data_IF_156352478734
#
_entry.id   IF_156352478734
#
_cell.length_a   1.000
_cell.length_b   1.000
_cell.length_c   1.000
_cell.angle_alpha   90.00
_cell.angle_beta   90.00
_cell.angle_gamma   90.00
#
_symmetry.space_group_name_H-M   'P 1'
#
loop_
_entity.id
_entity.type
_entity.pdbx_description
1 polymer ?
#
# COMPACT_ATOMS: atom_id res chain seq x y z
N UNK A 1 -17.66 -1.32 -13.66
CA UNK A 1 -17.06 -0.35 -14.30
C UNK A 1 -17.40 -1.16 -15.96
N UNK A 2 -16.67 0.13 -16.97
CA UNK A 2 -16.60 -0.41 -17.71
C UNK A 2 -15.22 -0.43 -18.37
N UNK A 3 -14.45 -0.68 -20.17
CA UNK A 3 -13.50 -0.32 -20.64
C UNK A 3 -12.59 0.67 -19.95
N UNK A 4 -13.17 1.72 -20.58
CA UNK A 4 -12.58 3.25 -20.04
C UNK A 4 -11.80 3.16 -18.99
N UNK A 5 -13.26 3.17 -17.76
CA UNK A 5 -12.85 3.07 -16.40
C UNK A 5 -11.44 2.08 -16.01
N UNK A 6 -11.66 0.78 -16.66
CA UNK A 6 -9.94 0.37 -16.56
C UNK A 6 -9.06 0.62 -16.87
N UNK A 7 -9.18 1.21 -18.48
CA UNK A 7 -7.94 2.42 -19.06
C UNK A 7 -7.40 2.92 -18.45
N UNK A 8 -8.39 4.00 -17.59
CA UNK A 8 -7.85 5.13 -16.78
C UNK A 8 -6.94 4.80 -15.21
N UNK A 9 -7.37 3.66 -14.96
CA UNK A 9 -6.88 3.03 -13.58
C UNK A 9 -5.73 2.45 -14.44
N UNK A 10 -5.61 1.38 -14.80
CA UNK A 10 -4.03 1.07 -15.54
C UNK A 10 -3.13 2.26 -16.15
N UNK A 11 -3.50 3.38 -16.35
CA UNK A 11 -2.71 4.30 -17.25
C UNK A 11 -2.36 4.89 -15.56
N UNK A 12 -3.07 5.37 -14.66
CA UNK A 12 -2.96 5.98 -13.27
C UNK A 12 -1.98 5.14 -12.88
N UNK A 13 -2.05 3.75 -12.26
CA UNK A 13 -0.94 2.87 -12.14
C UNK A 13 0.23 2.79 -12.24
N UNK A 14 0.66 3.09 -13.63
CA UNK A 14 1.76 3.38 -14.11
C UNK A 14 2.03 4.45 -14.34
N UNK A 15 1.67 5.80 -14.42
CA UNK A 15 2.26 7.00 -13.72
C UNK A 15 1.02 8.12 -13.46
N UNK A 16 1.05 8.05 -12.23
CA UNK A 16 -0.59 9.12 -11.70
C UNK A 16 -0.28 10.46 -11.64
N UNK A 17 0.64 10.89 -12.14
CA UNK A 17 1.31 12.28 -12.19
C UNK A 17 1.01 13.64 -13.49
N UNK A 18 0.63 12.27 -14.58
CA UNK A 18 -0.79 13.01 -15.82
C UNK A 18 -1.60 13.76 -15.20
N UNK A 19 -1.21 15.25 -16.20
CA UNK A 19 -2.70 16.25 -16.44
C UNK A 19 -3.51 15.11 -17.05
N UNK A 20 -4.56 15.90 -16.38
CA UNK A 20 -6.08 15.66 -16.70
C UNK A 20 -6.23 15.62 -18.41
N UNK A 21 -5.43 16.36 -19.03
CA UNK A 21 -5.20 16.67 -20.50
C UNK A 21 -4.33 15.15 -21.19
N UNK A 22 -3.24 14.62 -20.49
CA UNK A 22 -2.69 13.59 -21.13
C UNK A 22 -3.07 12.69 -20.75
N UNK A 23 -3.85 12.31 -19.68
CA UNK A 23 -4.60 11.06 -19.47
C UNK A 23 -5.81 10.86 -20.41
N UNK A 24 -6.60 12.22 -20.71
CA UNK A 24 -7.59 12.29 -21.56
C UNK A 24 -6.83 11.20 -23.14
N UNK A 25 -6.02 12.08 -23.43
CA UNK A 25 -5.34 11.88 -24.49
C UNK A 25 -5.33 10.37 -24.78
N UNK A 26 -4.83 9.49 -23.55
CA UNK A 26 -4.22 8.24 -23.76
C UNK A 26 -5.04 7.51 -23.74
N UNK A 27 -6.44 7.52 -22.75
CA UNK A 27 -7.09 6.94 -23.02
C UNK A 27 -8.75 6.89 -23.78
N UNK A 28 -8.66 7.91 -25.02
CA UNK A 28 -9.23 8.65 -25.77
C UNK A 28 -10.70 9.06 -26.10
N UNK A 29 -10.87 9.93 -24.59
CA UNK A 29 -11.75 11.02 -24.05
C UNK A 29 -11.07 12.30 -24.29
N UNK A 30 -12.21 13.49 -24.81
CA UNK A 30 -11.79 14.82 -24.65
C UNK A 30 -11.80 15.05 -22.47
N UNK A 31 -11.64 15.80 -22.52
CA UNK A 31 -11.01 16.39 -21.45
C UNK A 31 -12.16 16.31 -20.15
N UNK A 32 -13.48 16.93 -20.47
CA UNK A 32 -14.70 17.14 -19.71
C UNK A 32 -14.90 15.56 -19.28
N UNK A 33 -15.13 14.83 -19.88
CA UNK A 33 -15.15 13.47 -19.64
C UNK A 33 -14.34 12.44 -18.82
N UNK A 34 -13.00 12.82 -19.15
CA UNK A 34 -12.16 12.46 -18.66
C UNK A 34 -12.12 12.97 -17.06
N UNK A 35 -12.14 13.85 -16.74
CA UNK A 35 -12.31 14.37 -15.62
C UNK A 35 -13.43 14.00 -14.21
N UNK A 36 -14.40 13.90 -14.93
CA UNK A 36 -15.53 13.33 -14.43
C UNK A 36 -15.27 11.76 -14.07
N UNK A 37 -15.01 10.41 -14.87
CA UNK A 37 -14.55 9.49 -14.60
C UNK A 37 -13.66 9.43 -13.52
N UNK A 38 -12.30 10.33 -13.70
CA UNK A 38 -11.66 10.14 -12.03
C UNK A 38 -12.49 10.72 -11.25
N UNK A 39 -13.11 11.80 -11.47
CA UNK A 39 -13.37 11.97 -9.93
C UNK A 39 -14.58 10.84 -9.44
N UNK A 40 -15.30 10.66 -10.34
CA UNK A 40 -16.23 9.07 -10.19
C UNK A 40 -15.98 8.41 -9.26
N UNK A 41 -14.47 7.48 -9.70
CA UNK A 41 -13.58 6.73 -9.55
C UNK A 41 -13.02 7.29 -7.53
N UNK A 42 -12.53 7.92 -8.22
CA UNK A 42 -11.89 8.98 -6.68
C UNK A 42 -13.13 8.62 -5.66
N UNK A 43 -14.20 9.52 -5.76
CA UNK A 43 -15.56 9.25 -4.92
C UNK A 43 -15.99 8.62 -4.14
N UNK A 44 -15.99 7.38 -5.54
CA UNK A 44 -16.63 5.91 -4.87
C UNK A 44 -15.79 5.28 -4.26
N UNK A 45 -14.28 5.49 -4.02
CA UNK A 45 -13.03 4.78 -3.31
C UNK A 45 -12.57 3.79 -4.00
N UNK A 46 -12.63 3.60 -5.28
CA UNK A 46 -11.95 2.86 -6.15
C UNK A 46 -10.71 3.11 -6.17
N UNK A 47 -10.56 4.60 -6.43
CA UNK A 47 -9.53 5.13 -5.98
C UNK A 47 -8.95 5.76 -5.02
N UNK A 48 -8.33 4.99 -4.19
CA UNK A 48 -8.28 5.07 -2.65
C UNK A 48 -7.32 6.18 -2.27
N UNK A 49 -6.10 6.48 -3.34
CA UNK A 49 -5.27 7.44 -2.89
C UNK A 49 -4.37 7.52 -3.60
N UNK A 50 -3.59 8.79 -3.51
CA UNK A 50 -2.13 8.34 -4.59
C UNK A 50 -1.08 8.80 -3.38
N UNK A 51 -0.17 7.94 -3.68
CA UNK A 51 1.45 7.89 -2.86
C UNK A 51 2.57 7.78 -4.02
N UNK A 52 3.65 8.30 -2.98
CA UNK A 52 5.00 8.52 -3.59
C UNK A 52 5.30 6.92 -3.81
N UNK A 53 5.99 6.51 -4.87
CA UNK A 53 6.83 5.49 -4.48
C UNK A 53 8.62 5.98 -4.12
N UNK A 54 8.99 5.51 -3.07
CA UNK A 54 10.07 6.19 -2.84
C UNK A 54 11.63 4.73 -2.93
N UNK A 55 12.79 5.38 -3.33
CA UNK A 55 13.72 4.42 -3.76
C UNK A 55 14.10 4.29 -2.37
N UNK A 56 14.20 3.37 -1.64
CA UNK A 56 14.39 2.82 -0.20
C UNK A 56 15.91 3.38 -0.14
N UNK A 57 17.15 2.39 -0.53
CA UNK A 57 18.62 2.82 -1.02
C UNK A 57 18.45 4.28 -0.68
N UNK A 58 18.28 4.83 -1.38
CA UNK A 58 18.08 6.39 -1.25
C UNK A 58 18.06 7.42 -0.14
N UNK A 59 17.48 6.60 0.38
CA UNK A 59 16.87 7.27 1.83
C UNK A 59 17.26 6.66 2.77
N UNK A 60 18.32 5.84 2.77
CA UNK A 60 19.28 4.83 3.80
C UNK A 60 18.05 3.91 4.42
N UNK A 61 16.61 3.26 4.27
CA UNK A 61 16.45 2.35 4.48
C UNK A 61 16.03 0.86 3.78
N UNK A 62 17.64 0.82 3.50
CA UNK A 62 17.77 0.00 2.36
C UNK A 62 17.60 -1.96 3.06
N UNK A 63 17.41 -2.51 4.19
CA UNK A 63 16.99 -3.44 4.37
C UNK A 63 15.17 -3.28 5.06
N UNK A 64 15.09 -4.70 3.97
CA UNK A 64 13.75 -5.10 4.10
C UNK A 64 13.98 -6.96 5.37
N UNK A 65 12.98 -7.00 6.23
CA UNK A 65 12.84 -7.90 6.68
C UNK A 65 11.31 -8.52 6.95
N UNK A 66 11.39 -9.45 6.30
CA UNK A 66 10.00 -10.38 6.42
C UNK A 66 9.90 -11.32 7.83
N UNK A 67 8.91 -11.00 8.71
CA UNK A 67 8.93 -11.85 9.78
C UNK A 67 7.61 -11.98 9.85
N UNK A 68 7.54 -13.52 10.36
CA UNK A 68 6.67 -14.29 10.65
C UNK A 68 6.20 -14.38 11.83
N UNK A 69 4.79 -13.72 12.57
CA UNK A 69 4.28 -13.71 13.83
C UNK A 69 3.45 -15.29 14.23
N UNK A 70 2.86 -15.48 15.20
CA UNK A 70 2.59 -16.40 15.82
C UNK A 70 1.71 -15.78 16.62
N UNK A 71 0.62 -15.75 16.79
CA UNK A 71 0.05 -15.35 18.43
C UNK A 71 -0.38 -16.09 19.35
N UNK A 72 -0.51 -15.91 20.37
CA UNK A 72 -0.75 -16.94 21.34
C UNK A 72 -2.22 -17.47 21.53
N UNK A 73 -2.97 -16.63 20.80
CA UNK A 73 -4.38 -16.59 20.62
C UNK A 73 -4.99 -16.67 19.65
N UNK A 74 -5.14 -17.24 18.46
CA UNK A 74 -5.92 -16.88 17.56
C UNK A 74 -6.94 -16.81 17.54
N UNK A 75 -7.51 -16.10 17.82
CA UNK A 75 -8.85 -15.18 18.15
C UNK A 75 -8.96 -14.19 17.27
N UNK A 76 -10.62 -13.88 16.93
CA UNK A 76 -10.85 -12.84 16.48
C UNK A 76 -10.37 -12.06 17.33
N UNK A 77 -10.62 -11.91 18.63
CA UNK A 77 -10.15 -10.56 19.28
C UNK A 77 -8.72 -10.59 19.50
N UNK A 78 -8.03 -11.60 19.26
CA UNK A 78 -6.08 -11.73 19.86
C UNK A 78 -5.88 -10.92 18.54
N UNK A 79 -6.41 -11.48 17.04
CA UNK A 79 -6.05 -10.81 15.76
C UNK A 79 -6.47 -8.99 15.72
N UNK A 80 -7.52 -8.45 16.46
CA UNK A 80 -7.84 -6.78 16.37
C UNK A 80 -6.83 -6.50 17.02
N UNK A 81 -6.17 -6.62 18.54
CA UNK A 81 -5.70 -6.33 19.71
C UNK A 81 -4.02 -5.99 18.51
N UNK A 82 -3.74 -7.48 18.21
CA UNK A 82 -2.68 -7.64 17.23
C UNK A 82 -2.64 -6.27 16.09
N UNK A 83 -3.69 -6.19 14.95
CA UNK A 83 -3.63 -5.18 14.15
C UNK A 83 -3.62 -3.54 14.53
N UNK A 84 -4.37 -3.56 15.57
CA UNK A 84 -4.18 -1.97 16.26
C UNK A 84 -2.78 -1.99 16.60
N UNK A 85 -2.08 -2.95 17.14
CA UNK A 85 -0.55 -2.63 17.82
C UNK A 85 0.02 -2.46 16.59
N UNK A 86 0.13 -3.38 15.61
CA UNK A 86 1.16 -2.97 14.83
C UNK A 86 1.26 -1.54 13.93
N UNK A 87 0.29 -0.87 13.66
CA UNK A 87 -0.24 0.17 13.29
C UNK A 87 0.55 1.45 13.45
N UNK A 88 0.95 0.91 15.09
CA UNK A 88 1.92 2.16 15.66
C UNK A 88 3.50 2.39 15.26
N UNK A 89 3.78 1.11 14.73
CA UNK A 89 5.01 1.22 14.53
C UNK A 89 5.37 1.42 12.64
N UNK A 90 5.95 2.72 13.14
CA UNK A 90 6.37 3.15 11.61
C UNK A 90 7.44 2.11 10.81
N UNK A 91 8.11 1.33 11.54
CA UNK A 91 9.06 0.48 10.26
C UNK A 91 7.98 -0.28 9.83
N UNK A 92 6.97 -0.86 10.47
CA UNK A 92 6.30 -1.75 9.11
C UNK A 92 5.39 -1.19 8.34
N UNK A 93 5.94 -1.83 7.27
CA UNK A 93 5.65 -1.00 5.75
C UNK A 93 4.14 -2.33 5.34
N UNK A 94 3.90 -3.10 5.93
CA UNK A 94 2.81 -4.28 5.11
C UNK A 94 2.64 -5.20 6.25
N UNK A 95 1.59 -5.67 6.66
CA UNK A 95 1.13 -6.71 7.44
C UNK A 95 -0.03 -7.72 6.42
N UNK A 96 0.38 -8.89 6.47
CA UNK A 96 -0.68 -9.78 6.04
C UNK A 96 -1.11 -10.65 6.84
N UNK A 97 -2.16 -11.33 7.00
CA UNK A 97 -3.46 -12.50 7.37
C UNK A 97 -2.84 -13.72 6.63
N UNK A 98 -2.19 -13.99 7.45
CA UNK A 98 -1.77 -15.64 6.68
C UNK A 98 -2.81 -16.74 7.10
N UNK A 99 -2.75 -17.94 6.07
CA UNK A 99 -3.22 -19.32 6.38
C UNK A 99 -1.91 -20.04 6.95
N UNK A 100 -2.32 -20.89 7.53
CA UNK A 100 -1.72 -22.23 8.15
C UNK A 100 -0.50 -21.75 9.26
N UNK A 101 0.73 -21.91 9.91
CA UNK A 101 0.96 -22.25 10.92
C UNK A 101 1.61 -20.52 11.61
N UNK A 102 1.73 -19.64 10.93
CA UNK A 102 2.01 -18.48 11.17
C UNK A 102 0.53 -17.73 10.81
N UNK A 103 0.41 -16.25 12.12
CA UNK A 103 -1.34 -16.08 11.63
C UNK A 103 -0.63 -14.61 10.95
N UNK A 104 0.47 -14.16 11.10
CA UNK A 104 1.46 -12.72 10.31
C UNK A 104 1.94 -12.68 9.35
N UNK A 105 2.34 -12.01 7.92
CA UNK A 105 3.59 -11.74 7.77
C UNK A 105 3.64 -10.35 7.61
N UNK A 106 4.74 -9.85 8.71
CA UNK A 106 5.09 -8.33 8.13
C UNK A 106 6.58 -7.93 7.70
N UNK A 107 6.20 -7.14 6.05
CA UNK A 107 7.36 -6.55 5.84
C UNK A 107 7.65 -5.35 6.46
N UNK A 108 8.83 -5.49 7.61
CA UNK A 108 9.81 -4.38 7.77
C UNK A 108 11.01 -3.66 7.38
N UNK A 109 10.78 -2.20 7.61
CA UNK A 109 11.79 -1.60 6.70
C UNK A 109 12.50 -0.74 7.30
N UNK A 110 13.76 -0.95 7.94
CA UNK A 110 14.62 -0.51 8.81
C UNK A 110 16.18 -0.02 7.82
N UNK A 111 16.73 0.71 8.40
CA UNK A 111 18.10 1.51 7.89
C UNK A 111 19.69 0.20 8.03
N UNK A 112 19.30 -0.41 9.10
CA UNK A 112 20.63 -1.45 9.17
C UNK A 112 19.75 -2.47 10.09
N UNK A 113 20.67 -4.03 10.34
CA UNK A 113 20.39 -4.87 11.16
C UNK A 113 20.33 -4.53 12.80
N UNK A 114 21.10 -3.70 13.02
CA UNK A 114 20.98 -3.10 14.60
C UNK A 114 19.83 -2.78 14.64
N UNK A 115 19.30 -1.95 14.01
CA UNK A 115 17.83 -0.75 14.14
C UNK A 115 16.78 -1.84 14.00
N UNK A 116 16.76 -2.89 13.38
CA UNK A 116 15.95 -4.33 13.55
C UNK A 116 15.81 -4.59 14.91
N UNK A 117 17.49 -5.15 15.59
CA UNK A 117 17.15 -6.20 16.60
C UNK A 117 16.62 -5.17 17.68
N UNK A 118 16.84 -3.69 17.52
CA UNK A 118 16.25 -2.82 18.41
C UNK A 118 15.05 -2.98 18.35
N UNK A 119 14.44 -3.01 17.48
CA UNK A 119 12.52 -3.00 17.31
C UNK A 119 12.38 -4.11 17.58
N UNK A 120 12.63 -4.99 17.67
CA UNK A 120 12.23 -6.36 18.34
C UNK A 120 12.21 -6.44 19.36
N UNK A 121 13.22 -5.67 20.43
CA UNK A 121 12.99 -5.35 21.77
C UNK A 121 11.78 -4.49 21.93
N UNK A 122 11.15 -4.19 21.76
CA UNK A 122 9.98 -3.28 21.96
C UNK A 122 8.75 -4.07 21.42
#
# INVERSE_FOLDING_TARGET
MDYIEYKILSTLQKNARLTNLELAKQVGLSASPCLRRVKALENTGIISGYSAIIDQNKVDLSVNVFVQVSLERQSEEGLEVFEEKIIEYNEVMEAYLMTGEADYLLRIVVKDLQTYEKFLKE
#
